data_IF_604988030566
#
_entry.id   IF_604988030566
#
_cell.length_a   1.000
_cell.length_b   1.000
_cell.length_c   1.000
_cell.angle_alpha   90.00
_cell.angle_beta   90.00
_cell.angle_gamma   90.00
#
_symmetry.space_group_name_H-M   'P 1'
#
loop_
_entity.id
_entity.type
_entity.pdbx_description
1 polymer ?
#
# COMPACT_ATOMS: atom_id res chain seq x y z
N UNK A 1 47.04 -27.53 -28.51
CA UNK A 1 47.38 -28.53 -27.69
C UNK A 1 48.20 -28.12 -26.72
N UNK A 2 47.95 -27.00 -25.48
CA UNK A 2 48.25 -26.64 -24.43
C UNK A 2 47.81 -26.83 -23.16
N UNK A 3 48.32 -27.84 -22.51
CA UNK A 3 48.02 -28.33 -21.15
C UNK A 3 47.40 -27.81 -19.79
N UNK A 4 46.26 -27.85 -19.30
CA UNK A 4 46.05 -27.35 -17.80
C UNK A 4 47.67 -27.19 -17.06
N UNK A 5 46.85 -26.72 -15.74
CA UNK A 5 47.96 -26.60 -14.47
C UNK A 5 47.07 -25.89 -13.42
N UNK A 6 46.71 -26.41 -12.74
CA UNK A 6 46.58 -26.03 -11.57
C UNK A 6 44.80 -25.06 -10.91
N UNK A 7 44.02 -26.11 -10.59
CA UNK A 7 42.99 -26.20 -9.91
C UNK A 7 43.53 -25.12 -8.80
N UNK A 8 42.44 -25.01 -7.96
CA UNK A 8 42.20 -24.49 -6.54
C UNK A 8 42.82 -23.14 -5.84
N UNK A 9 42.42 -21.93 -5.59
CA UNK A 9 41.82 -21.65 -4.06
C UNK A 9 40.60 -21.36 -4.45
N UNK A 10 39.76 -22.19 -3.62
CA UNK A 10 38.43 -21.42 -3.35
C UNK A 10 38.43 -21.51 -1.42
N UNK A 11 37.67 -20.37 -1.10
CA UNK A 11 37.84 -20.58 0.54
C UNK A 11 39.01 -19.74 0.99
N UNK A 12 39.19 -18.51 1.10
CA UNK A 12 37.41 -18.27 2.34
C UNK A 12 37.09 -16.52 2.25
N UNK A 13 35.98 -16.64 2.46
CA UNK A 13 35.31 -15.18 3.02
C UNK A 13 33.82 -15.33 2.91
N UNK A 14 33.11 -16.51 3.24
CA UNK A 14 31.68 -16.23 3.62
C UNK A 14 31.68 -16.77 5.21
N UNK A 15 31.50 -15.39 5.54
CA UNK A 15 31.06 -15.17 6.58
C UNK A 15 29.53 -15.58 7.21
N UNK A 16 29.32 -16.77 8.16
CA UNK A 16 28.14 -17.10 8.81
C UNK A 16 27.94 -15.64 9.24
N UNK A 17 26.56 -15.46 9.60
CA UNK A 17 26.11 -14.20 10.62
C UNK A 17 24.88 -13.92 9.70
N UNK A 18 23.70 -14.43 10.73
CA UNK A 18 22.10 -14.24 10.76
C UNK A 18 21.11 -14.84 9.47
N UNK A 19 20.82 -15.74 9.81
CA UNK A 19 19.36 -16.01 9.84
C UNK A 19 18.87 -15.72 10.90
N UNK A 20 18.65 -14.71 11.46
CA UNK A 20 17.54 -14.32 12.64
C UNK A 20 15.95 -14.16 12.17
N UNK A 21 14.99 -15.30 13.17
CA UNK A 21 13.52 -15.34 12.84
C UNK A 21 13.00 -15.56 11.28
N UNK A 22 12.77 -16.79 11.47
CA UNK A 22 11.59 -17.71 10.57
C UNK A 22 11.37 -18.40 12.13
N UNK A 23 9.61 -18.28 12.20
CA UNK A 23 9.09 -19.04 13.55
C UNK A 23 9.43 -17.87 14.83
N UNK A 24 8.07 -16.89 14.38
CA UNK A 24 7.21 -16.75 15.60
C UNK A 24 5.68 -16.25 14.87
N UNK A 25 4.45 -16.78 15.59
CA UNK A 25 3.10 -16.52 14.86
C UNK A 25 2.40 -17.39 13.79
N UNK A 26 2.39 -18.69 14.15
CA UNK A 26 1.28 -18.71 13.88
C UNK A 26 0.02 -19.78 14.07
N UNK A 27 -0.92 -19.02 15.01
CA UNK A 27 -1.82 -19.57 15.41
C UNK A 27 -2.72 -20.19 14.42
N UNK A 28 -3.07 -21.82 14.48
CA UNK A 28 -4.37 -22.22 13.21
C UNK A 28 -5.48 -21.80 13.99
N UNK A 29 -6.36 -20.35 13.83
CA UNK A 29 -7.72 -20.85 14.10
C UNK A 29 -8.36 -21.18 12.70
N UNK A 30 -9.13 -22.76 13.31
CA UNK A 30 -10.04 -22.69 12.04
C UNK A 30 -11.43 -21.91 12.60
N UNK A 31 -11.15 -20.97 11.28
CA UNK A 31 -12.32 -20.09 10.77
C UNK A 31 -13.14 -21.22 10.13
N UNK A 32 -14.64 -21.57 11.08
CA UNK A 32 -15.21 -22.07 10.49
C UNK A 32 -16.27 -21.26 9.76
N UNK A 33 -16.61 -20.96 8.72
CA UNK A 33 -17.38 -20.81 7.31
C UNK A 33 -18.03 -21.10 7.00
N UNK A 34 -19.70 -20.84 8.24
CA UNK A 34 -20.70 -21.10 7.80
C UNK A 34 -21.70 -20.51 7.24
N UNK A 35 -21.92 -20.51 5.85
CA UNK A 35 -22.74 -19.43 5.35
C UNK A 35 -24.23 -20.02 6.01
N UNK A 36 -25.19 -18.66 5.41
CA UNK A 36 -26.33 -18.89 5.50
C UNK A 36 -27.46 -18.08 6.42
N UNK A 37 -28.35 -16.99 6.13
CA UNK A 37 -29.01 -16.61 6.63
C UNK A 37 -28.93 -15.11 6.36
N UNK A 38 -30.08 -14.71 5.63
CA UNK A 38 -30.71 -13.48 5.28
C UNK A 38 -30.97 -12.75 6.72
N UNK A 39 -30.09 -11.55 6.99
CA UNK A 39 -30.71 -10.65 8.41
C UNK A 39 -30.75 -9.81 8.02
N UNK A 40 -32.26 -9.20 8.08
CA UNK A 40 -33.09 -7.69 8.00
C UNK A 40 -31.93 -6.60 8.99
N UNK A 41 -31.80 -6.00 7.34
CA UNK A 41 -30.95 -4.96 7.56
C UNK A 41 -31.20 -4.31 9.18
N UNK A 42 -30.61 -3.96 10.26
CA UNK A 42 -30.66 -3.51 11.47
C UNK A 42 -30.77 -4.42 12.45
N UNK A 43 -30.76 -5.83 12.75
CA UNK A 43 -30.30 -6.71 13.41
C UNK A 43 -28.24 -6.26 14.05
N UNK A 44 -28.84 -5.54 14.73
CA UNK A 44 -27.24 -5.29 14.91
C UNK A 44 -26.33 -6.07 16.13
N UNK A 45 -26.29 -7.01 15.96
CA UNK A 45 -26.02 -8.24 16.60
C UNK A 45 -24.66 -9.33 16.06
N UNK A 46 -24.81 -8.98 14.57
CA UNK A 46 -23.29 -9.99 13.76
C UNK A 46 -22.16 -9.24 12.99
N UNK A 47 -22.49 -7.82 12.71
CA UNK A 47 -21.65 -7.14 11.37
C UNK A 47 -20.94 -6.31 11.86
N UNK A 48 -20.46 -5.98 13.22
CA UNK A 48 -19.39 -5.39 13.86
C UNK A 48 -19.97 -3.96 14.85
N UNK A 49 -21.33 -4.18 15.12
CA UNK A 49 -21.54 -2.67 15.38
C UNK A 49 -22.42 -3.41 16.81
N UNK A 50 -21.65 -3.28 18.17
CA UNK A 50 -22.62 -3.67 18.93
C UNK A 50 -23.98 -3.25 19.49
N UNK A 51 -24.38 -4.22 19.74
CA UNK A 51 -26.05 -3.70 20.40
C UNK A 51 -26.12 -2.01 21.38
N UNK A 52 -26.15 -1.26 20.48
CA UNK A 52 -26.63 0.29 20.92
C UNK A 52 -27.27 0.42 22.02
N UNK A 53 -26.84 0.04 23.50
CA UNK A 53 -28.19 -0.28 24.99
C UNK A 53 -30.07 -0.24 24.17
N UNK A 54 -29.89 -0.91 25.44
CA UNK A 54 -31.43 -0.85 25.39
C UNK A 54 -32.30 0.19 25.00
N UNK A 55 -31.86 1.50 24.44
CA UNK A 55 -32.57 2.52 23.50
C UNK A 55 -32.31 2.38 22.70
N UNK A 56 -31.71 1.45 21.52
CA UNK A 56 -32.12 1.14 19.95
C UNK A 56 -33.14 0.48 20.23
N UNK A 57 -32.68 -0.44 21.06
CA UNK A 57 -33.59 -1.83 20.46
C UNK A 57 -35.49 -1.07 21.39
N UNK A 58 -35.21 -0.82 22.28
CA UNK A 58 -36.64 -0.45 22.73
C UNK A 58 -37.29 0.73 22.29
N UNK A 59 -36.07 1.43 20.85
CA UNK A 59 -37.10 3.02 20.27
C UNK A 59 -37.80 2.17 19.10
N UNK A 60 -38.83 1.68 18.82
CA UNK A 60 -39.44 1.18 17.84
C UNK A 60 -39.39 2.17 16.78
N UNK A 61 -40.03 2.53 15.77
CA UNK A 61 -39.69 3.16 14.51
C UNK A 61 -38.96 4.37 14.45
N UNK A 62 -38.58 4.74 15.51
CA UNK A 62 -38.16 6.57 15.50
C UNK A 62 -36.41 6.05 15.84
N UNK A 63 -36.36 4.65 16.99
CA UNK A 63 -34.97 4.17 16.83
C UNK A 63 -34.28 3.58 15.40
N UNK A 64 -34.88 2.89 14.78
CA UNK A 64 -34.62 2.39 13.64
C UNK A 64 -34.27 3.69 12.07
N UNK A 65 -35.33 4.67 12.79
CA UNK A 65 -34.95 6.07 11.30
C UNK A 65 -33.72 6.55 12.11
N UNK A 66 -33.39 7.41 13.38
CA UNK A 66 -31.94 7.43 13.90
C UNK A 66 -30.75 6.52 13.49
N UNK A 67 -31.13 5.43 13.65
CA UNK A 67 -30.04 4.13 13.49
C UNK A 67 -29.50 4.60 11.78
N UNK A 68 -30.27 4.49 10.98
CA UNK A 68 -30.69 4.59 9.74
C UNK A 68 -29.24 6.04 8.89
N UNK A 69 -29.99 7.17 9.74
CA UNK A 69 -29.28 8.75 9.66
C UNK A 69 -28.16 8.58 10.05
N UNK A 70 -27.70 8.27 11.34
CA UNK A 70 -26.50 7.81 11.86
C UNK A 70 -25.32 6.59 10.62
N UNK A 71 -26.04 6.20 10.23
CA UNK A 71 -25.51 5.18 9.69
C UNK A 71 -24.70 5.85 7.94
N UNK A 72 -25.82 6.61 7.26
CA UNK A 72 -25.65 7.41 6.85
C UNK A 72 -25.00 8.61 6.65
N UNK A 73 -24.81 9.39 7.80
CA UNK A 73 -23.77 9.89 7.99
C UNK A 73 -22.20 9.59 8.36
N UNK A 74 -22.49 8.40 9.22
CA UNK A 74 -20.95 7.90 9.07
C UNK A 74 -20.45 7.13 7.96
N UNK A 75 -21.16 6.59 7.11
CA UNK A 75 -21.07 6.49 5.33
C UNK A 75 -20.26 7.66 4.46
N UNK A 76 -21.09 8.98 4.83
CA UNK A 76 -20.49 10.14 4.24
C UNK A 76 -18.98 10.65 5.30
N UNK A 77 -19.13 9.94 6.01
CA UNK A 77 -17.62 10.84 6.89
C UNK A 77 -16.39 9.62 5.97
N UNK A 78 -17.10 8.48 6.06
CA UNK A 78 -15.96 7.68 5.75
C UNK A 78 -15.57 7.82 4.12
N UNK A 79 -16.57 8.17 3.25
CA UNK A 79 -16.22 8.46 1.60
C UNK A 79 -15.69 9.90 1.88
N UNK A 80 -15.99 10.78 2.23
CA UNK A 80 -14.67 11.92 2.49
C UNK A 80 -13.56 11.91 2.69
N UNK A 81 -13.26 11.07 3.68
CA UNK A 81 -11.93 10.17 4.43
C UNK A 81 -11.50 10.20 2.78
N UNK A 82 -11.85 9.06 2.74
CA UNK A 82 -11.20 8.05 1.57
C UNK A 82 -10.93 9.13 0.34
N UNK A 83 -11.72 9.81 0.31
CA UNK A 83 -11.79 11.20 -1.13
C UNK A 83 -11.12 12.15 -1.14
N UNK A 84 -10.53 12.43 0.06
CA UNK A 84 -9.40 13.23 0.39
C UNK A 84 -8.26 12.77 0.55
N UNK A 85 -7.83 11.35 1.07
CA UNK A 85 -7.07 10.57 0.94
C UNK A 85 -6.83 10.41 -0.67
N UNK A 86 -7.52 10.07 -2.14
CA UNK A 86 -7.13 9.95 -3.10
C UNK A 86 -6.76 11.10 -3.59
N UNK A 87 -7.60 12.51 -3.25
CA UNK A 87 -6.88 13.62 -3.67
C UNK A 87 -5.36 14.35 -3.38
N UNK A 88 -5.15 13.74 -2.43
CA UNK A 88 -3.61 13.71 -1.61
C UNK A 88 -2.49 13.28 -2.72
N UNK A 89 -3.07 11.94 -2.64
CA UNK A 89 -2.42 10.80 -3.94
C UNK A 89 -2.05 11.27 -5.64
N UNK A 90 -2.96 11.80 -5.53
CA UNK A 90 -3.54 12.56 -7.11
C UNK A 90 -2.34 13.78 -7.45
N UNK A 91 -2.40 14.77 -6.53
CA UNK A 91 -1.10 15.77 -6.44
C UNK A 91 0.02 15.06 -5.88
N UNK A 92 0.12 14.48 -5.33
CA UNK A 92 1.44 14.08 -5.24
C UNK A 92 1.87 13.39 -6.63
N UNK A 93 1.31 12.48 -6.98
CA UNK A 93 1.42 12.02 -8.47
C UNK A 93 1.92 12.58 -9.58
N UNK A 94 0.99 13.98 -9.67
CA UNK A 94 1.19 14.93 -10.64
C UNK A 94 2.24 15.28 -10.22
N UNK A 95 2.40 16.03 -8.85
CA UNK A 95 4.24 16.47 -8.69
C UNK A 95 5.07 15.98 -8.82
N UNK A 96 4.79 14.93 -8.75
CA UNK A 96 6.42 13.93 -8.95
C UNK A 96 6.49 13.95 -10.63
N UNK A 97 5.12 13.66 -11.56
CA UNK A 97 5.55 13.64 -12.34
C UNK A 97 6.35 14.85 -12.99
N UNK A 98 6.07 16.20 -12.66
CA UNK A 98 6.44 17.38 -12.41
C UNK A 98 8.05 17.52 -12.83
N UNK A 99 8.46 16.84 -11.55
CA UNK A 99 9.56 16.84 -10.75
C UNK A 99 10.58 16.03 -12.10
N UNK A 100 9.91 14.65 -12.68
CA UNK A 100 10.25 13.83 -13.49
C UNK A 100 10.64 14.32 -14.73
N UNK A 101 9.59 15.43 -15.56
CA UNK A 101 9.79 16.08 -16.68
C UNK A 101 10.95 17.06 -16.30
N UNK A 102 11.09 17.57 -15.30
CA UNK A 102 12.10 18.71 -15.30
C UNK A 102 13.77 18.17 -15.02
N UNK A 103 13.58 16.83 -14.39
CA UNK A 103 15.03 16.49 -14.83
C UNK A 103 15.16 15.59 -15.79
N UNK A 104 14.72 15.54 -16.58
CA UNK A 104 14.47 14.48 -17.74
C UNK A 104 15.18 16.07 -18.59
N UNK A 105 14.72 17.01 -18.72
CA UNK A 105 14.89 18.05 -19.60
C UNK A 105 16.33 18.87 -18.92
N UNK A 106 16.60 18.82 -17.67
CA UNK A 106 18.17 18.82 -17.18
C UNK A 106 19.37 18.14 -17.80
N UNK A 107 18.77 16.67 -17.86
CA UNK A 107 19.28 15.16 -18.43
C UNK A 107 20.19 15.64 -20.03
N UNK A 108 18.97 16.33 -20.70
CA UNK A 108 19.28 16.67 -22.05
C UNK A 108 19.82 17.77 -22.11
N UNK A 109 20.03 19.10 -21.57
CA UNK A 109 20.78 19.86 -21.59
C UNK A 109 22.23 19.30 -21.20
N UNK A 110 22.41 18.63 -20.02
CA UNK A 110 23.85 18.00 -19.69
C UNK A 110 24.31 17.33 -21.22
N UNK A 111 23.60 16.33 -21.23
CA UNK A 111 23.96 15.59 -22.90
C UNK A 111 24.05 16.06 -23.66
N UNK A 112 23.28 17.66 -24.23
CA UNK A 112 24.33 18.32 -25.15
C UNK A 112 25.14 18.95 -25.11
N UNK A 113 25.14 19.76 -23.75
CA UNK A 113 26.84 20.23 -23.79
C UNK A 113 27.86 19.08 -24.17
N UNK A 114 27.64 17.81 -23.21
CA UNK A 114 28.92 16.82 -23.27
C UNK A 114 29.11 16.74 -24.93
N UNK A 115 27.99 16.68 -25.78
CA UNK A 115 28.52 16.35 -26.84
C UNK A 115 29.35 17.18 -28.15
N UNK A 116 28.45 19.04 -27.48
CA UNK A 116 29.03 20.02 -27.89
C UNK A 116 30.56 20.18 -27.32
N UNK A 117 31.03 19.92 -26.44
CA UNK A 117 32.45 19.80 -25.72
C UNK A 117 33.34 18.41 -26.46
N UNK A 118 33.13 17.42 -26.72
CA UNK A 118 33.33 16.12 -27.36
C UNK A 118 33.73 16.40 -28.77
N UNK A 119 32.85 17.53 -29.39
CA UNK A 119 32.69 18.13 -30.73
C UNK A 119 34.57 19.49 -30.24
N UNK A 120 34.59 19.76 -29.67
CA UNK A 120 35.32 21.01 -30.09
C UNK A 120 37.07 19.87 -29.90
N UNK A 121 37.10 19.27 -28.81
CA UNK A 121 38.29 18.22 -28.62
C UNK A 121 38.83 17.43 -29.66
N UNK A 122 37.30 17.26 -30.71
CA UNK A 122 38.07 16.66 -32.26
C UNK A 122 38.36 17.98 -33.25
N UNK A 123 38.23 18.39 -32.77
CA UNK A 123 39.00 19.91 -34.45
C UNK A 123 39.55 20.59 -33.54
N UNK A 124 40.56 20.52 -32.53
CA UNK A 124 42.16 20.29 -32.15
C UNK A 124 42.56 19.53 -32.31
#
# INVERSE_FOLDING_TARGET
MWMCLHRNLRWWIAGTYLRVTETYFSCPSSVRFSGTGGGEWGSGSGRGGGSGGSVREAGGAFGKMEAAREEEYFRRLTDAQVHKLKEHLEEEMNHHELLIKQHQAEIERHKKKIRELKLKEHHE
#
